data_IF_831886896932
#
_entry.id   IF_831886896932
#
_cell.length_a   1.000
_cell.length_b   1.000
_cell.length_c   1.000
_cell.angle_alpha   90.00
_cell.angle_beta   90.00
_cell.angle_gamma   90.00
#
_symmetry.space_group_name_H-M   'P 1'
#
loop_
_entity.id
_entity.type
_entity.pdbx_description
1 polymer ?
#
# COMPACT_ATOMS: atom_id res chain seq x y z
N UNK A 1 23.65 18.43 13.81
CA UNK A 1 24.54 17.25 13.52
C UNK A 1 24.38 16.31 14.76
N UNK A 2 24.26 16.57 15.65
CA UNK A 2 24.17 15.19 16.65
C UNK A 2 23.83 14.36 16.31
N UNK A 3 22.78 13.96 15.52
CA UNK A 3 22.04 12.66 15.16
C UNK A 3 22.31 11.89 14.66
N UNK A 4 23.35 11.85 13.51
CA UNK A 4 24.37 10.76 13.05
C UNK A 4 24.88 10.34 13.98
N UNK A 5 25.59 10.61 14.78
CA UNK A 5 26.64 10.13 16.10
C UNK A 5 25.15 8.90 16.70
N UNK A 6 24.40 9.64 17.24
CA UNK A 6 23.12 8.69 17.73
C UNK A 6 22.96 6.94 16.82
N UNK A 7 23.16 7.27 15.20
CA UNK A 7 22.71 6.67 14.77
C UNK A 7 23.78 5.60 14.32
N UNK A 8 24.88 6.20 14.48
CA UNK A 8 25.91 5.26 14.30
C UNK A 8 26.11 4.81 15.47
N UNK A 9 26.09 5.72 16.96
CA UNK A 9 26.16 4.65 18.06
C UNK A 9 25.13 3.38 18.30
N UNK A 10 24.45 3.74 17.79
CA UNK A 10 23.18 2.47 18.15
C UNK A 10 23.65 1.46 17.31
N UNK A 11 24.08 1.65 15.91
CA UNK A 11 24.73 0.77 15.06
C UNK A 11 25.74 -0.19 15.34
N UNK A 12 26.94 0.29 15.82
CA UNK A 12 27.91 0.14 16.76
C UNK A 12 27.83 -0.61 17.73
N UNK A 13 26.89 -0.27 18.71
CA UNK A 13 26.54 -1.48 19.73
C UNK A 13 25.29 -2.22 19.39
N UNK A 14 24.72 -2.54 18.46
CA UNK A 14 24.04 -3.52 17.67
C UNK A 14 24.55 -4.37 17.31
N UNK A 15 25.76 -4.50 16.58
CA UNK A 15 26.96 -4.91 16.04
C UNK A 15 27.38 -5.85 17.64
N UNK A 16 28.47 -5.15 18.42
CA UNK A 16 28.89 -5.35 19.80
C UNK A 16 28.06 -6.80 20.10
N UNK A 17 26.34 -6.38 20.55
CA UNK A 17 25.13 -6.86 21.25
C UNK A 17 24.87 -8.77 19.72
N UNK A 18 25.57 -7.86 18.77
CA UNK A 18 25.44 -9.36 17.45
C UNK A 18 26.58 -10.28 17.93
N UNK A 19 27.62 -9.71 18.04
CA UNK A 19 28.92 -10.51 18.31
C UNK A 19 28.75 -11.16 19.28
N UNK A 20 28.24 -10.51 20.54
CA UNK A 20 28.20 -11.31 21.75
C UNK A 20 27.26 -12.50 21.66
N UNK A 21 26.15 -12.34 20.93
CA UNK A 21 25.27 -13.49 20.83
C UNK A 21 25.51 -14.44 19.95
N UNK A 22 26.56 -14.32 19.22
CA UNK A 22 27.01 -15.05 18.64
C UNK A 22 26.65 -14.90 16.73
N UNK A 23 26.76 -13.72 16.56
CA UNK A 23 25.69 -13.80 15.08
C UNK A 23 24.48 -14.15 14.59
N UNK A 24 23.77 -14.50 14.94
CA UNK A 24 22.87 -15.25 15.14
C UNK A 24 21.57 -14.31 13.88
N UNK A 25 21.93 -12.71 14.75
CA UNK A 25 20.93 -11.86 13.98
C UNK A 25 22.00 -10.53 13.70
N UNK A 26 22.00 -9.93 12.05
CA UNK A 26 23.16 -8.84 11.76
C UNK A 26 22.83 -7.96 12.40
N UNK A 27 23.97 -7.20 12.95
CA UNK A 27 24.35 -6.22 13.77
C UNK A 27 23.23 -4.79 13.76
N UNK A 28 22.95 -4.58 12.16
CA UNK A 28 22.49 -3.82 12.02
C UNK A 28 20.97 -3.68 12.07
N UNK A 29 20.45 -5.03 12.10
CA UNK A 29 18.80 -5.69 12.52
C UNK A 29 18.71 -5.19 13.81
N UNK A 30 19.66 -5.26 14.94
CA UNK A 30 19.78 -5.34 16.64
C UNK A 30 19.67 -4.10 16.83
N UNK A 31 20.61 -3.19 15.80
CA UNK A 31 21.09 -1.72 16.28
C UNK A 31 19.64 -1.01 15.75
N UNK A 32 19.04 -1.73 14.95
CA UNK A 32 17.84 -1.22 14.59
C UNK A 32 16.78 -1.22 15.56
N UNK A 33 16.48 -2.31 15.81
CA UNK A 33 15.74 -2.61 17.06
C UNK A 33 15.81 -1.64 18.97
N UNK A 34 17.07 -1.53 18.96
CA UNK A 34 18.23 -0.98 19.97
C UNK A 34 17.46 0.78 19.91
N UNK A 35 17.87 1.17 18.66
CA UNK A 35 17.14 2.62 18.27
C UNK A 35 15.31 2.90 18.67
N UNK A 36 15.13 1.70 17.93
CA UNK A 36 13.80 1.63 18.37
C UNK A 36 13.07 1.50 19.99
N UNK A 37 13.96 0.83 20.14
CA UNK A 37 13.41 0.58 22.02
C UNK A 37 13.88 2.14 22.23
N UNK A 38 15.18 2.69 22.31
CA UNK A 38 15.59 3.86 22.80
C UNK A 38 14.84 5.03 22.75
N UNK A 39 13.95 4.62 21.01
CA UNK A 39 12.94 6.38 21.15
C UNK A 39 11.66 5.49 21.36
N UNK A 40 11.46 4.55 21.52
CA UNK A 40 10.34 4.13 22.54
C UNK A 40 9.79 4.36 23.91
N UNK A 41 11.13 4.40 24.61
CA UNK A 41 11.70 5.00 26.19
C UNK A 41 11.51 6.41 26.00
N UNK A 42 11.37 6.95 24.93
CA UNK A 42 11.40 8.33 24.98
C UNK A 42 13.01 9.34 25.24
N UNK A 43 14.04 8.00 25.08
CA UNK A 43 15.09 9.07 26.08
C UNK A 43 15.70 9.51 24.42
N UNK A 44 15.40 9.79 23.09
CA UNK A 44 15.71 10.21 21.90
C UNK A 44 14.78 11.23 21.44
N UNK A 45 14.96 11.95 21.08
CA UNK A 45 14.46 13.36 20.46
C UNK A 45 14.09 12.48 18.55
N UNK A 46 12.85 12.38 18.22
CA UNK A 46 12.47 11.72 17.01
C UNK A 46 12.92 12.71 16.00
N UNK A 47 12.60 13.69 16.30
CA UNK A 47 12.84 15.06 14.81
C UNK A 47 14.34 15.04 14.90
N UNK A 48 15.16 14.91 15.28
CA UNK A 48 16.42 14.98 15.65
C UNK A 48 17.32 13.74 14.79
N UNK A 49 16.85 12.38 15.19
CA UNK A 49 17.11 11.11 14.35
C UNK A 49 16.47 11.27 12.75
N UNK A 50 15.13 11.88 12.70
CA UNK A 50 14.78 12.16 11.26
C UNK A 50 15.16 12.88 10.44
N UNK A 51 15.94 14.37 11.05
CA UNK A 51 16.83 14.95 9.96
C UNK A 51 18.29 14.52 9.63
N UNK A 52 18.51 13.23 10.40
CA UNK A 52 19.63 12.51 10.13
C UNK A 52 20.10 11.93 9.54
N UNK A 53 18.66 10.94 9.78
CA UNK A 53 18.35 9.54 8.69
C UNK A 53 17.92 9.81 7.22
N UNK A 54 17.55 11.31 7.27
CA UNK A 54 16.88 12.11 5.80
C UNK A 54 18.34 12.23 5.03
N UNK A 55 19.02 13.07 5.88
CA UNK A 55 20.41 13.31 5.56
C UNK A 55 21.02 11.92 4.93
N UNK A 56 20.97 10.85 5.47
CA UNK A 56 22.24 9.61 5.78
C UNK A 56 21.49 9.21 3.97
N UNK A 57 19.87 8.87 3.78
CA UNK A 57 19.05 8.33 3.00
C UNK A 57 19.64 9.44 1.91
N UNK A 58 19.48 10.64 1.89
CA UNK A 58 19.62 11.65 0.79
C UNK A 58 20.84 11.39 -0.06
N UNK A 59 22.02 11.34 1.03
CA UNK A 59 23.22 10.81 0.19
C UNK A 59 23.51 9.36 0.28
N UNK A 60 22.55 8.64 -0.01
CA UNK A 60 22.34 6.89 -0.07
C UNK A 60 23.46 6.62 -1.24
N UNK A 61 23.85 7.84 -1.87
CA UNK A 61 24.30 7.12 -3.33
C UNK A 61 26.43 7.41 -2.92
N UNK A 62 26.51 7.68 -1.79
CA UNK A 62 28.04 7.88 -1.33
C UNK A 62 28.16 6.23 -0.42
N UNK A 63 27.46 5.36 -0.27
CA UNK A 63 27.57 4.01 0.65
C UNK A 63 27.60 3.24 -0.57
N UNK A 64 27.05 3.53 -1.55
CA UNK A 64 26.84 2.51 -2.75
C UNK A 64 27.95 2.74 -3.61
N UNK A 65 28.59 3.99 -3.43
CA UNK A 65 29.97 3.83 -4.60
C UNK A 65 31.06 2.93 -3.89
N UNK A 66 31.57 3.31 -2.34
CA UNK A 66 32.40 2.12 -2.04
C UNK A 66 32.17 0.81 -2.02
N UNK A 67 31.12 0.05 -1.76
CA UNK A 67 30.18 -1.16 -2.18
C UNK A 67 30.27 -1.29 -3.22
N UNK A 68 30.34 -1.09 -4.62
CA UNK A 68 30.55 -1.01 -5.75
C UNK A 68 31.76 -1.01 -6.37
N UNK A 69 32.52 -0.55 -5.81
CA UNK A 69 33.93 -0.64 -5.94
C UNK A 69 34.34 -2.06 -5.53
N UNK A 70 33.92 -2.72 -4.08
CA UNK A 70 34.38 -3.73 -3.45
C UNK A 70 34.25 -4.87 -4.25
N UNK A 71 32.94 -4.83 -5.14
CA UNK A 71 32.33 -5.38 -5.95
C UNK A 71 33.04 -5.80 -7.57
N UNK A 72 33.16 -4.63 -7.80
CA UNK A 72 34.05 -4.61 -9.43
C UNK A 72 35.57 -5.09 -8.79
N UNK A 73 36.20 -5.20 -7.95
CA UNK A 73 37.35 -5.79 -7.45
C UNK A 73 37.02 -7.17 -7.51
N UNK A 74 35.70 -7.91 -7.36
CA UNK A 74 35.81 -9.36 -7.90
C UNK A 74 35.01 -9.73 -8.91
N UNK A 75 35.37 -8.68 -9.93
CA UNK A 75 34.86 -9.17 -11.32
C UNK A 75 34.49 -10.35 -11.72
N UNK A 76 35.71 -10.77 -12.13
CA UNK A 76 35.87 -12.08 -12.50
C UNK A 76 35.19 -12.93 -12.12
N UNK A 77 34.49 -13.23 -11.04
CA UNK A 77 34.20 -14.34 -10.50
C UNK A 77 32.37 -13.73 -10.95
N UNK A 78 31.66 -12.38 -10.70
CA UNK A 78 30.55 -11.73 -11.30
C UNK A 78 30.56 -11.70 -12.39
N UNK A 79 31.37 -11.35 -13.49
CA UNK A 79 30.63 -11.64 -14.53
C UNK A 79 30.44 -13.30 -14.97
N UNK A 80 31.38 -14.30 -14.57
CA UNK A 80 30.97 -16.12 -14.81
C UNK A 80 29.52 -15.95 -14.14
N UNK A 81 29.03 -16.07 -13.51
CA UNK A 81 28.11 -15.89 -12.10
C UNK A 81 27.09 -14.84 -12.97
N UNK A 82 26.87 -14.00 -13.62
CA UNK A 82 25.96 -12.86 -13.71
C UNK A 82 24.83 -13.45 -14.42
N UNK A 83 24.55 -14.30 -15.54
CA UNK A 83 23.52 -14.63 -15.77
C UNK A 83 22.65 -15.76 -14.57
N UNK A 84 23.43 -16.55 -13.67
CA UNK A 84 22.39 -16.91 -12.66
C UNK A 84 22.33 -16.35 -11.72
N UNK A 85 23.13 -15.21 -11.12
CA UNK A 85 22.63 -14.15 -10.33
C UNK A 85 21.23 -13.41 -11.03
N UNK A 86 21.02 -12.80 -11.69
CA UNK A 86 19.99 -12.50 -12.37
C UNK A 86 18.72 -13.49 -12.62
N UNK A 87 19.45 -14.38 -12.81
CA UNK A 87 17.92 -15.47 -13.23
C UNK A 87 17.71 -15.87 -11.64
N UNK A 88 18.72 -16.28 -10.70
CA UNK A 88 18.24 -16.16 -9.37
C UNK A 88 17.43 -15.34 -8.72
N UNK A 89 17.48 -13.94 -9.08
CA UNK A 89 17.18 -12.91 -8.19
C UNK A 89 15.65 -12.52 -8.91
N UNK A 90 15.68 -12.50 -10.02
CA UNK A 90 14.11 -12.83 -10.64
C UNK A 90 13.42 -13.75 -10.44
N UNK A 91 13.70 -14.92 -10.06
CA UNK A 91 12.79 -16.26 -9.61
C UNK A 91 12.59 -15.87 -8.10
N UNK A 92 13.58 -15.30 -7.30
CA UNK A 92 13.49 -15.46 -6.25
C UNK A 92 12.19 -14.43 -5.90
N UNK A 93 12.84 -13.00 -6.27
CA UNK A 93 11.65 -11.97 -6.59
C UNK A 93 10.22 -12.06 -6.74
N UNK A 94 9.87 -12.66 -7.76
CA UNK A 94 8.81 -13.19 -7.86
C UNK A 94 8.24 -14.04 -7.08
N UNK A 95 8.62 -15.64 -6.76
CA UNK A 95 8.58 -16.27 -5.53
C UNK A 95 8.68 -15.65 -3.95
N UNK A 96 9.24 -14.95 -3.78
CA UNK A 96 8.82 -14.06 -2.74
C UNK A 96 7.48 -13.00 -2.46
N UNK A 97 6.88 -12.40 -4.01
CA UNK A 97 5.51 -11.88 -3.98
C UNK A 97 4.48 -12.74 -4.02
N UNK A 98 4.61 -13.88 -4.40
CA UNK A 98 3.71 -15.32 -4.61
C UNK A 98 3.22 -15.65 -3.54
N UNK A 99 4.38 -16.12 -2.51
CA UNK A 99 3.85 -16.66 -1.16
C UNK A 99 3.83 -15.23 -0.36
N UNK A 100 4.21 -14.41 -0.29
CA UNK A 100 3.98 -12.92 0.58
C UNK A 100 2.35 -13.19 0.27
N UNK A 101 2.24 -12.75 -0.70
CA UNK A 101 0.75 -12.52 -1.73
C UNK A 101 -0.22 -13.76 -1.45
N UNK A 102 0.41 -15.12 -1.08
CA UNK A 102 -0.56 -16.18 -0.49
C UNK A 102 -1.23 -16.17 0.39
N UNK A 103 0.40 -15.64 1.45
CA UNK A 103 -0.07 -15.53 3.12
C UNK A 103 -1.03 -14.57 3.72
N UNK A 104 -0.72 -12.94 2.91
CA UNK A 104 -1.73 -12.31 3.04
C UNK A 104 -3.15 -12.58 2.80
N UNK A 105 -3.09 -12.99 1.72
CA UNK A 105 -4.78 -13.61 1.30
C UNK A 105 -5.25 -14.41 2.13
N UNK A 106 -4.50 -15.33 2.44
CA UNK A 106 -4.82 -16.65 3.67
C UNK A 106 -5.17 -16.08 4.92
N UNK A 107 -4.56 -14.74 5.59
CA UNK A 107 -4.95 -14.11 6.92
C UNK A 107 -6.07 -13.33 6.59
N UNK A 108 -6.14 -12.64 5.16
CA UNK A 108 -7.43 -12.03 4.94
C UNK A 108 -8.75 -12.44 4.74
N UNK A 109 -8.68 -13.92 4.37
CA UNK A 109 -9.39 -15.07 4.20
C UNK A 109 -10.05 -15.06 5.21
N UNK A 110 -9.48 -15.24 6.35
CA UNK A 110 -9.72 -15.81 7.81
C UNK A 110 -10.54 -14.71 8.26
N UNK A 111 -9.83 -13.72 7.92
CA UNK A 111 -10.98 -12.37 8.57
C UNK A 111 -12.25 -12.48 8.06
N UNK A 112 -12.85 -12.51 6.78
CA UNK A 112 -13.72 -12.37 6.46
C UNK A 112 -14.98 -13.87 6.74
N UNK A 113 -14.85 -14.29 7.62
CA UNK A 113 -15.78 -15.56 7.87
C UNK A 113 -16.37 -15.04 8.81
N UNK A 114 -15.50 -14.72 9.74
CA UNK A 114 -15.86 -13.50 11.04
C UNK A 114 -17.00 -12.58 10.86
N UNK A 115 -17.22 -12.08 9.62
CA UNK A 115 -18.48 -11.12 9.59
C UNK A 115 -19.81 -11.65 8.81
N UNK A 116 -19.80 -12.80 8.69
CA UNK A 116 -21.46 -13.04 8.78
C UNK A 116 -22.21 -12.41 10.23
N UNK A 117 -22.55 -11.62 10.46
CA UNK A 117 -23.74 -10.85 11.36
C UNK A 117 -24.60 -10.89 10.43
N UNK A 118 -25.93 -12.02 10.45
CA UNK A 118 -26.88 -11.47 10.11
C UNK A 118 -27.94 -10.79 10.86
N UNK A 119 -27.53 -9.58 10.55
CA UNK A 119 -28.27 -7.79 11.21
C UNK A 119 -28.83 -7.89 10.10
N UNK A 120 -29.64 -7.73 9.40
CA UNK A 120 -30.61 -7.21 8.72
C UNK A 120 -32.01 -8.55 8.26
N UNK A 121 -32.75 -9.42 8.91
CA UNK A 121 -34.05 -9.84 8.58
C UNK A 121 -34.72 -9.91 9.49
N UNK A 122 -35.02 -9.47 10.90
CA UNK A 122 -35.49 -9.26 12.32
C UNK A 122 -35.64 -7.64 12.81
N UNK A 123 -36.10 -7.12 12.06
CA UNK A 123 -37.20 -5.83 12.50
C UNK A 123 -38.44 -6.11 11.60
N UNK A 124 -39.71 -6.42 12.63
CA UNK A 124 -40.64 -6.87 12.25
C UNK A 124 -41.12 -4.81 11.48
N UNK A 125 -41.38 -4.41 10.64
CA UNK A 125 -42.18 -2.83 10.27
C UNK A 125 -43.03 -2.39 10.62
N UNK A 126 -43.07 -1.90 11.85
CA UNK A 126 -44.29 -1.70 13.00
C UNK A 126 -45.60 -1.02 11.89
N UNK A 127 -44.53 -0.17 10.66
CA UNK A 127 -45.66 0.82 10.12
C UNK A 127 -46.66 0.09 8.44
N UNK A 128 -45.80 -1.06 8.86
CA UNK A 128 -47.06 -2.41 7.61
C UNK A 128 -48.27 -2.56 8.14
N UNK A 129 -48.87 -2.13 9.52
CA UNK A 129 -50.32 -2.96 9.79
C UNK A 129 -51.36 -1.57 10.35
N UNK A 130 -50.89 -0.73 9.79
CA UNK A 130 -52.21 0.47 10.14
C UNK A 130 -52.32 1.14 9.20
N UNK A 131 -52.98 0.65 7.82
CA UNK A 131 -53.67 1.39 6.96
C UNK A 131 -54.77 0.75 6.47
N UNK A 132 -56.20 1.26 6.83
CA UNK A 132 -57.56 0.89 6.35
C UNK A 132 -57.37 1.00 4.78
N UNK A 133 -57.99 -0.14 4.42
CA UNK A 133 -59.04 -0.31 2.84
C UNK A 133 -60.41 -0.17 2.90
N UNK A 134 -61.60 -0.44 1.96
CA UNK A 134 -61.47 0.98 0.81
C UNK A 134 -62.59 1.90 0.79
N UNK A 135 -62.54 3.13 0.22
CA UNK A 135 -64.07 3.42 -0.16
C UNK A 135 -63.65 3.90 -1.69
N UNK A 136 -64.52 3.27 -2.67
CA UNK A 136 -64.65 3.74 -4.11
C UNK A 136 -65.49 4.32 -4.18
N UNK A 137 -65.57 5.32 -4.79
CA UNK A 137 -67.13 6.12 -5.64
C UNK A 137 -66.67 6.52 -7.00
N UNK A 138 -68.10 6.66 -7.63
CA UNK A 138 -67.99 5.91 -9.36
C UNK A 138 -67.65 6.82 -10.31
N UNK A 139 -67.90 6.49 -11.20
CA UNK A 139 -67.02 6.96 -12.71
C UNK A 139 -68.37 8.11 -13.24
N UNK A 140 -67.57 8.87 -14.31
CA UNK A 140 -67.48 9.45 -15.87
C UNK A 140 -66.38 9.89 -16.14
N UNK A 141 -66.15 9.31 -17.19
CA UNK A 141 -66.38 9.88 -18.52
C UNK A 141 -65.86 10.58 -18.91
N UNK A 142 -64.72 11.37 -19.80
CA UNK A 142 -64.79 12.07 -21.11
C UNK A 142 -63.12 11.42 -21.59
N UNK A 143 -62.89 10.69 -22.62
CA UNK A 143 -62.76 11.27 -23.98
C UNK A 143 -61.49 11.93 -25.00
N UNK A 144 -61.05 11.63 -25.48
CA UNK A 144 -60.16 12.34 -26.61
C UNK A 144 -58.89 11.62 -26.76
N UNK A 145 -58.76 11.17 -27.69
CA UNK A 145 -57.53 11.29 -28.77
C UNK A 145 -56.14 10.87 -28.62
N UNK A 146 -55.66 9.88 -29.00
CA UNK A 146 -54.39 9.53 -29.81
C UNK A 146 -55.01 9.56 -31.28
N UNK A 147 -53.88 9.66 -32.46
CA UNK A 147 -52.83 9.16 -32.61
C UNK A 147 -52.25 10.43 -33.53
N UNK A 148 -51.11 10.12 -34.02
CA UNK A 148 -50.14 10.85 -35.08
C UNK A 148 -48.93 11.89 -34.89
N UNK A 149 -48.55 12.20 -35.68
CA UNK A 149 -47.15 11.03 -36.08
C UNK A 149 -45.69 12.25 -36.61
N UNK A 150 -44.44 11.16 -37.18
CA UNK A 150 -43.40 11.35 -38.10
C UNK A 150 -42.77 12.67 -38.00
N UNK A 151 -41.75 12.60 -37.82
CA UNK A 151 -40.57 13.79 -38.72
C UNK A 151 -39.71 14.45 -37.72
N UNK A 152 -38.29 14.74 -37.91
CA UNK A 152 -37.39 14.30 -38.37
C UNK A 152 -36.17 15.13 -37.69
N UNK A 153 -34.70 14.91 -38.02
CA UNK A 153 -33.48 15.51 -37.55
C UNK A 153 -32.87 16.51 -37.70
N UNK A 154 -32.21 17.28 -36.54
CA UNK A 154 -31.72 18.42 -37.30
C UNK A 154 -30.06 17.54 -36.99
N UNK A 155 -29.21 17.51 -37.34
CA UNK A 155 -27.70 17.82 -37.91
C UNK A 155 -27.55 19.52 -37.79
N UNK A 156 -26.20 19.66 -36.89
CA UNK A 156 -25.54 20.67 -36.83
C UNK A 156 -24.65 20.38 -35.71
N UNK A 157 -23.49 20.28 -36.22
CA UNK A 157 -22.31 21.02 -36.18
C UNK A 157 -21.62 21.70 -37.61
N UNK A 158 -21.07 22.80 -36.98
CA UNK A 158 -19.37 23.07 -37.31
C UNK A 158 -18.54 23.77 -36.60
N UNK A 159 -17.43 22.83 -36.49
CA UNK A 159 -15.73 23.67 -36.42
C UNK A 159 -15.67 24.93 -36.44
N UNK A 160 -14.70 25.40 -34.96
CA UNK A 160 -14.38 26.55 -35.32
C UNK A 160 -12.64 26.65 -35.03
N UNK A 161 -12.13 26.97 -35.72
CA UNK A 161 -10.45 26.77 -36.14
C UNK A 161 -9.98 27.70 -35.19
N UNK A 162 -9.01 27.30 -34.71
CA UNK A 162 -7.30 28.64 -34.55
C UNK A 162 -7.70 29.85 -33.67
N UNK A 163 -6.58 29.43 -32.73
CA UNK A 163 -5.87 30.85 -31.88
C UNK A 163 -4.40 29.60 -31.25
N UNK A 164 -3.07 30.11 -31.56
CA UNK A 164 -2.08 30.63 -31.25
C UNK A 164 -2.21 31.84 -30.15
N UNK A 165 -1.63 31.24 -29.49
CA UNK A 165 0.02 31.77 -29.00
C UNK A 165 0.83 30.74 -28.50
#
# INVERSE_FOLDING_TARGET
MQGIVWILFFYLLGCVVSALTGNFIPGSVVGMLLLFGALSAGWLRPWRMKRAAGFLLDNMMLFFIPVGVGLIASYSLVSKYLAAILVASIVSTVLVIVVVGMIEQKLEGKRREDSHTPENSARPNPAASAMPAPVAPPGIESTGAEPTAARAPETATPSNPGRHE
#
